data_IF_368321534191
#
_entry.id   IF_368321534191
#
_cell.length_a   1.000
_cell.length_b   1.000
_cell.length_c   1.000
_cell.angle_alpha   90.00
_cell.angle_beta   90.00
_cell.angle_gamma   90.00
#
_symmetry.space_group_name_H-M   'P 1'
#
loop_
_entity.id
_entity.type
_entity.pdbx_description
1 polymer ?
#
# COMPACT_ATOMS: atom_id res chain seq x y z
N UNK A 1 49.08 -0.53 -5.35
CA UNK A 1 47.82 -0.22 -5.72
C UNK A 1 46.83 -0.03 -4.72
N UNK A 2 46.20 0.50 -4.81
CA UNK A 2 44.97 0.50 -2.97
C UNK A 2 44.13 -0.41 -3.41
N UNK A 3 43.99 -0.84 -2.52
CA UNK A 3 42.86 -2.16 -2.42
C UNK A 3 41.01 -1.34 -2.46
N UNK A 4 40.67 -2.06 -3.42
CA UNK A 4 38.77 -1.36 -3.40
C UNK A 4 38.21 -1.96 -2.96
N UNK A 5 37.51 -1.72 -1.95
CA UNK A 5 36.84 -2.36 -0.95
C UNK A 5 35.60 -2.98 -2.09
N UNK A 6 35.53 -4.19 -2.11
CA UNK A 6 34.26 -5.05 -2.88
C UNK A 6 33.05 -5.56 -1.58
N UNK A 7 32.45 -4.97 -1.86
CA UNK A 7 30.55 -5.25 -1.39
C UNK A 7 30.03 -6.55 -2.31
N UNK A 8 29.44 -7.20 -1.31
CA UNK A 8 28.42 -8.42 -1.88
C UNK A 8 26.80 -7.86 -1.51
N UNK A 9 25.24 -8.82 -2.17
CA UNK A 9 24.63 -7.91 -1.77
C UNK A 9 24.11 -8.12 -0.40
N UNK A 10 23.95 -7.26 0.24
CA UNK A 10 23.16 -7.29 1.84
C UNK A 10 21.93 -7.67 1.49
N UNK A 11 21.40 -8.56 2.61
CA UNK A 11 19.57 -8.88 2.95
C UNK A 11 18.67 -7.95 2.83
N UNK A 12 19.04 -6.64 2.32
CA UNK A 12 18.67 -5.19 2.64
C UNK A 12 17.35 -5.46 1.89
N UNK A 13 15.91 -5.62 2.73
CA UNK A 13 14.44 -5.81 2.02
C UNK A 13 14.16 -4.20 1.80
N UNK A 14 14.92 -3.02 2.42
CA UNK A 14 14.29 -1.48 1.48
C UNK A 14 15.73 -1.23 0.89
N UNK A 15 15.10 -0.80 -0.32
CA UNK A 15 16.08 0.69 -0.96
C UNK A 15 15.92 2.37 -0.70
N UNK A 16 16.57 2.63 -0.82
CA UNK A 16 16.11 4.18 -0.59
C UNK A 16 17.30 4.88 -1.61
N UNK A 17 16.30 5.86 -2.42
CA UNK A 17 16.69 6.49 -3.60
C UNK A 17 16.28 8.11 -3.65
N UNK A 18 16.65 9.25 -4.66
CA UNK A 18 16.36 10.32 -4.62
C UNK A 18 14.78 10.41 -5.21
N UNK A 19 14.02 11.50 -4.84
CA UNK A 19 12.92 11.85 -5.73
C UNK A 19 13.46 12.20 -7.59
N UNK A 20 14.52 12.89 -7.46
CA UNK A 20 14.94 13.39 -8.51
C UNK A 20 15.57 12.40 -9.69
N UNK A 21 15.54 10.96 -9.00
CA UNK A 21 16.31 10.13 -10.23
C UNK A 21 14.52 9.17 -10.16
N UNK A 22 13.68 8.70 -9.21
CA UNK A 22 12.49 8.27 -9.47
C UNK A 22 11.65 9.32 -10.70
N UNK A 23 12.15 10.87 -10.93
CA UNK A 23 11.86 11.86 -12.16
C UNK A 23 12.42 12.09 -13.17
N UNK A 24 13.53 11.46 -12.76
CA UNK A 24 14.49 11.70 -14.06
C UNK A 24 14.06 10.66 -15.39
N UNK A 25 14.53 11.03 -16.76
CA UNK A 25 14.32 10.72 -17.80
C UNK A 25 15.09 9.67 -18.17
N UNK A 26 14.77 8.57 -18.29
CA UNK A 26 16.03 7.15 -18.46
C UNK A 26 14.64 6.03 -19.14
N UNK A 27 15.54 5.31 -19.60
CA UNK A 27 15.05 3.66 -19.89
C UNK A 27 15.99 2.77 -19.67
N UNK A 28 15.53 1.66 -18.89
CA UNK A 28 15.91 0.25 -18.59
C UNK A 28 15.25 -0.86 -18.93
N UNK A 29 15.60 -1.61 -19.04
CA UNK A 29 14.93 -3.01 -19.76
C UNK A 29 15.45 -3.94 -18.39
N UNK A 30 14.09 -4.61 -18.21
CA UNK A 30 13.96 -5.76 -16.87
C UNK A 30 15.56 -6.29 -16.49
N UNK A 31 16.05 -6.56 -17.43
CA UNK A 31 17.07 -7.02 -16.75
C UNK A 31 18.43 -6.13 -15.91
N UNK A 32 18.11 -5.30 -16.95
CA UNK A 32 19.20 -3.72 -16.45
C UNK A 32 18.53 -3.24 -15.61
N UNK A 33 16.71 -3.27 -14.69
CA UNK A 33 16.79 -2.75 -13.95
C UNK A 33 17.06 -3.47 -12.63
N UNK A 34 16.89 -4.81 -12.88
CA UNK A 34 16.96 -5.91 -11.45
C UNK A 34 18.57 -5.87 -11.13
N UNK A 35 19.80 -5.79 -11.91
CA UNK A 35 21.13 -5.30 -12.11
C UNK A 35 21.07 -3.81 -11.35
N UNK A 36 20.94 -2.97 -11.23
CA UNK A 36 20.31 -1.80 -11.12
C UNK A 36 20.23 -1.61 -9.36
N UNK A 37 18.42 -2.58 -9.50
CA UNK A 37 17.82 -2.54 -8.12
C UNK A 37 19.29 -2.94 -7.07
N UNK A 38 19.65 -4.44 -7.39
CA UNK A 38 20.46 -4.84 -6.51
C UNK A 38 22.20 -4.73 -6.30
N UNK A 39 22.47 -3.89 -7.35
CA UNK A 39 23.82 -2.59 -7.53
C UNK A 39 23.54 -1.45 -6.29
N UNK A 40 21.87 -0.84 -6.29
CA UNK A 40 21.75 0.00 -5.08
C UNK A 40 21.73 -0.92 -3.61
N UNK A 41 20.98 -1.77 -3.97
CA UNK A 41 20.84 -2.51 -2.47
C UNK A 41 21.97 -2.83 -1.36
N UNK A 42 23.45 -2.97 -2.52
CA UNK A 42 24.80 -3.01 -1.78
C UNK A 42 25.02 -1.68 -1.53
N UNK A 43 24.69 -0.32 -2.00
CA UNK A 43 24.64 0.79 -0.89
C UNK A 43 24.34 1.26 0.37
N UNK A 44 24.73 1.38 1.50
CA UNK A 44 24.41 1.80 3.06
C UNK A 44 24.22 3.48 2.71
N UNK A 45 22.61 3.66 2.14
CA UNK A 45 22.61 5.12 1.77
C UNK A 45 22.49 6.02 3.21
N UNK A 46 22.97 5.32 4.25
CA UNK A 46 22.86 6.17 5.38
C UNK A 46 24.41 6.70 5.87
N UNK A 47 25.07 5.35 5.65
CA UNK A 47 26.85 5.15 6.30
C UNK A 47 27.62 5.65 5.34
N UNK A 48 27.43 4.92 3.89
CA UNK A 48 28.41 4.76 2.70
C UNK A 48 28.65 6.43 2.51
N UNK A 49 30.18 7.34 2.44
CA UNK A 49 30.54 8.30 2.08
C UNK A 49 31.34 8.26 0.28
N UNK A 50 30.75 7.02 -0.14
CA UNK A 50 31.80 6.70 -1.64
C UNK A 50 31.32 5.83 -1.83
N UNK A 51 30.96 5.23 -3.52
CA UNK A 51 30.66 4.11 -4.10
C UNK A 51 32.28 3.24 -3.62
N UNK A 52 31.71 1.71 -3.67
CA UNK A 52 32.41 0.56 -3.53
C UNK A 52 32.27 0.08 -5.23
N UNK A 53 33.32 -0.72 -5.17
CA UNK A 53 33.09 -1.56 -6.64
C UNK A 53 31.76 -2.59 -5.96
N UNK A 54 30.94 -3.17 -6.42
CA UNK A 54 30.44 -4.05 -6.09
C UNK A 54 30.38 -5.00 -7.03
N UNK A 55 29.48 -6.16 -6.49
CA UNK A 55 29.67 -7.65 -7.30
C UNK A 55 28.19 -8.51 -6.82
N UNK A 56 27.89 -9.43 -8.18
CA UNK A 56 26.99 -10.26 -8.30
C UNK A 56 26.99 -11.11 -8.71
N UNK A 57 26.80 -12.40 -8.41
CA UNK A 57 26.92 -13.77 -9.24
C UNK A 57 26.05 -14.27 -9.84
N UNK A 58 26.34 -14.62 -10.73
CA UNK A 58 25.06 -15.19 -11.60
C UNK A 58 23.94 -15.77 -11.08
N UNK A 59 24.62 -17.09 -10.59
CA UNK A 59 23.99 -17.86 -9.46
C UNK A 59 22.80 -17.12 -8.17
N UNK A 60 23.44 -15.74 -7.96
CA UNK A 60 22.58 -14.80 -7.23
C UNK A 60 21.85 -14.22 -8.07
N UNK A 61 22.17 -13.79 -9.02
CA UNK A 61 21.43 -13.11 -9.78
C UNK A 61 19.76 -14.04 -10.73
N UNK A 62 20.31 -15.37 -11.41
CA UNK A 62 19.11 -16.08 -11.76
C UNK A 62 18.26 -16.23 -9.98
N UNK A 63 18.70 -16.68 -9.48
CA UNK A 63 17.43 -16.48 -8.33
C UNK A 63 16.94 -15.74 -7.41
N UNK A 64 17.52 -14.39 -7.47
CA UNK A 64 16.39 -12.99 -7.73
C UNK A 64 15.77 -12.83 -8.51
N UNK A 65 16.22 -13.55 -9.95
CA UNK A 65 15.26 -13.12 -11.32
C UNK A 65 14.15 -13.52 -11.53
N UNK A 66 14.42 -14.83 -10.28
CA UNK A 66 13.72 -15.87 -11.16
C UNK A 66 13.74 -17.35 -12.57
N UNK A 67 14.63 -16.52 -12.78
CA UNK A 67 14.88 -17.36 -14.35
C UNK A 67 16.69 -17.46 -14.68
N UNK A 68 16.71 -18.15 -15.31
CA UNK A 68 18.44 -18.74 -15.60
C UNK A 68 18.63 -17.54 -17.04
N UNK A 69 20.22 -16.74 -16.83
CA UNK A 69 20.68 -15.63 -18.14
C UNK A 69 21.24 -16.60 -18.27
N UNK A 70 21.21 -16.72 -19.87
CA UNK A 70 22.59 -16.83 -20.88
C UNK A 70 23.55 -15.54 -20.68
N UNK A 71 25.02 -16.54 -21.01
CA UNK A 71 26.37 -15.45 -20.49
C UNK A 71 26.17 -14.42 -21.42
N UNK A 72 26.09 -14.64 -22.84
CA UNK A 72 25.89 -13.97 -23.81
C UNK A 72 24.47 -12.88 -23.97
N UNK A 73 23.76 -13.25 -23.14
CA UNK A 73 22.61 -12.04 -22.68
C UNK A 73 23.16 -11.32 -21.55
N UNK A 74 24.10 -11.83 -20.85
CA UNK A 74 24.36 -11.08 -19.39
C UNK A 74 25.37 -10.25 -20.26
N UNK A 75 26.43 -10.57 -21.02
CA UNK A 75 27.47 -9.42 -21.39
C UNK A 75 26.81 -8.50 -22.28
N UNK A 76 25.64 -8.56 -23.16
CA UNK A 76 25.13 -7.89 -23.57
C UNK A 76 24.19 -6.75 -22.79
N UNK A 77 23.24 -7.27 -21.78
CA UNK A 77 23.12 -6.52 -20.74
C UNK A 77 24.05 -5.38 -20.05
N UNK A 78 24.97 -6.09 -19.59
CA UNK A 78 26.36 -5.18 -19.24
C UNK A 78 27.25 -3.82 -20.06
N UNK A 79 26.73 -4.50 -21.14
CA UNK A 79 27.02 -3.55 -22.78
C UNK A 79 26.47 -2.39 -22.85
N UNK A 80 24.99 -2.76 -22.73
CA UNK A 80 23.34 -1.90 -23.00
C UNK A 80 23.72 -0.88 -21.24
N UNK A 81 24.11 -1.61 -20.16
CA UNK A 81 23.87 -0.98 -19.11
C UNK A 81 24.86 0.19 -19.06
N UNK A 82 25.98 0.23 -19.19
CA UNK A 82 27.06 1.53 -19.67
C UNK A 82 26.61 2.25 -20.46
N UNK A 83 25.84 2.26 -21.29
CA UNK A 83 25.24 3.16 -22.78
C UNK A 83 23.85 3.74 -22.01
N UNK A 84 23.51 3.54 -20.93
CA UNK A 84 22.27 4.16 -20.14
C UNK A 84 22.39 5.53 -19.17
N UNK A 85 21.53 6.58 -19.96
CA UNK A 85 22.21 7.41 -19.39
C UNK A 85 20.89 8.18 -18.40
N UNK A 86 21.18 8.63 -17.42
CA UNK A 86 20.11 9.32 -16.40
C UNK A 86 20.25 11.00 -17.07
N UNK A 87 19.11 11.62 -17.25
CA UNK A 87 18.52 13.07 -17.33
C UNK A 87 18.19 13.27 -16.61
N UNK A 88 18.85 14.44 -15.81
CA UNK A 88 18.05 15.11 -15.09
C UNK A 88 17.95 16.42 -15.33
N UNK A 89 16.84 17.21 -15.50
CA UNK A 89 16.66 18.73 -14.80
C UNK A 89 16.85 19.54 -13.83
N UNK A 90 17.55 20.83 -13.86
CA UNK A 90 17.59 21.67 -13.15
C UNK A 90 16.92 23.14 -13.62
N UNK A 91 15.94 23.28 -13.51
CA UNK A 91 15.27 24.32 -14.11
C UNK A 91 15.49 24.77 -15.75
N UNK A 92 16.54 25.74 -15.94
CA UNK A 92 16.65 25.69 -17.37
C UNK A 92 17.77 25.04 -17.45
N UNK A 93 18.88 24.35 -16.85
CA UNK A 93 19.85 23.60 -16.58
C UNK A 93 19.97 21.99 -16.88
N UNK A 94 20.48 21.23 -17.02
CA UNK A 94 20.34 19.98 -17.60
C UNK A 94 21.94 19.20 -16.76
N UNK A 95 21.72 17.89 -16.83
CA UNK A 95 22.70 16.87 -16.34
C UNK A 95 22.54 15.57 -16.86
N UNK A 96 23.12 15.21 -17.83
CA UNK A 96 23.23 13.97 -17.92
C UNK A 96 24.42 13.02 -17.49
N UNK A 97 24.21 11.78 -17.13
CA UNK A 97 25.61 11.04 -16.43
C UNK A 97 25.17 9.61 -16.74
N UNK A 98 26.33 8.38 -16.63
CA UNK A 98 25.75 6.92 -17.08
C UNK A 98 25.16 6.76 -15.38
N UNK A 99 24.56 5.47 -15.42
CA UNK A 99 24.39 4.53 -14.22
C UNK A 99 25.48 3.91 -13.67
N UNK A 100 26.10 3.78 -14.18
CA UNK A 100 27.46 2.59 -13.99
C UNK A 100 28.31 3.40 -14.57
N UNK A 101 29.78 3.33 -14.09
CA UNK A 101 31.17 4.28 -14.70
C UNK A 101 31.84 2.51 -15.01
N UNK A 102 31.35 1.73 -14.46
CA UNK A 102 32.43 0.16 -15.11
C UNK A 102 31.47 -0.89 -14.62
N UNK A 103 31.60 -2.22 -15.53
CA UNK A 103 31.23 -3.30 -15.96
C UNK A 103 32.35 -4.24 -16.07
N UNK A 104 32.25 -5.26 -15.53
CA UNK A 104 33.38 -6.33 -15.92
C UNK A 104 32.77 -7.92 -15.69
N UNK A 105 32.92 -8.48 -16.55
CA UNK A 105 32.43 -10.17 -16.21
C UNK A 105 33.86 -10.73 -16.40
N UNK A 106 33.96 -11.31 -14.82
CA UNK A 106 34.91 -12.50 -14.57
C UNK A 106 34.61 -13.78 -15.15
N UNK A 107 34.47 -14.53 -15.83
CA UNK A 107 34.26 -15.60 -17.10
C UNK A 107 34.57 -16.91 -15.73
N UNK A 108 35.62 -17.10 -14.77
CA UNK A 108 35.91 -18.17 -14.06
C UNK A 108 35.27 -18.05 -12.94
N UNK A 109 34.41 -17.04 -12.40
CA UNK A 109 34.26 -17.05 -11.16
C UNK A 109 32.39 -16.80 -11.46
N UNK A 110 32.35 -16.67 -12.74
CA UNK A 110 30.71 -16.38 -13.11
C UNK A 110 30.58 -15.43 -12.40
N UNK A 111 31.03 -13.77 -12.18
CA UNK A 111 30.25 -12.49 -11.18
C UNK A 111 30.37 -11.44 -12.11
N UNK A 112 29.74 -10.72 -12.49
CA UNK A 112 29.67 -9.49 -12.83
C UNK A 112 30.41 -8.24 -11.10
N UNK A 113 31.30 -7.81 -11.90
CA UNK A 113 31.72 -6.47 -11.00
C UNK A 113 31.37 -5.30 -11.35
N UNK A 114 31.07 -3.84 -11.00
CA UNK A 114 30.46 -3.21 -11.48
C UNK A 114 30.71 -1.78 -10.66
N UNK A 115 30.94 -0.68 -11.14
CA UNK A 115 31.24 0.68 -10.20
C UNK A 115 29.91 1.43 -10.47
N UNK A 116 29.15 2.08 -9.21
CA UNK A 116 28.15 2.79 -9.23
C UNK A 116 28.65 4.25 -10.23
N UNK A 117 28.32 5.00 -10.99
CA UNK A 117 28.70 6.19 -11.12
C UNK A 117 28.71 7.22 -10.25
N UNK A 118 29.71 8.20 -9.76
CA UNK A 118 30.20 8.79 -9.03
C UNK A 118 28.72 9.70 -8.89
N UNK A 119 28.83 10.28 -10.05
CA UNK A 119 27.48 11.38 -10.81
C UNK A 119 26.20 11.13 -9.59
N UNK A 120 26.43 9.72 -8.85
CA UNK A 120 24.47 9.05 -8.57
C UNK A 120 24.77 9.49 -6.65
N UNK A 121 26.05 9.52 -6.44
CA UNK A 121 26.38 9.81 -5.04
C UNK A 121 25.36 10.95 -4.28
N UNK A 122 24.54 12.03 -5.17
CA UNK A 122 23.52 13.26 -4.26
C UNK A 122 22.57 11.84 -4.25
N UNK A 123 22.17 11.05 -5.00
CA UNK A 123 20.82 9.89 -5.45
C UNK A 123 20.86 9.14 -4.51
N UNK A 124 21.75 8.45 -4.25
CA UNK A 124 22.25 7.17 -3.22
C UNK A 124 22.32 7.40 -1.74
N UNK A 125 23.44 8.23 -1.63
CA UNK A 125 24.51 8.51 -0.60
C UNK A 125 23.57 9.50 0.57
N UNK A 126 23.55 9.14 2.10
CA UNK A 126 23.39 10.19 2.83
C UNK A 126 22.44 11.33 2.82
N UNK A 127 21.10 10.53 2.10
CA UNK A 127 19.77 11.25 2.12
C UNK A 127 19.09 11.28 3.23
N UNK A 128 18.99 12.86 3.09
CA UNK A 128 18.64 13.91 4.18
C UNK A 128 17.42 14.00 4.49
N UNK A 129 16.24 14.00 2.86
CA UNK A 129 15.10 14.13 2.54
C UNK A 129 14.44 14.04 0.91
N UNK A 130 13.81 14.12 0.51
CA UNK A 130 12.97 13.78 -0.65
C UNK A 130 13.61 12.95 -1.16
N UNK A 131 13.09 11.61 -0.77
CA UNK A 131 14.02 10.29 -1.06
C UNK A 131 12.17 9.36 -1.02
N UNK A 132 12.62 8.71 -1.90
CA UNK A 132 11.42 7.41 -2.11
C UNK A 132 12.24 6.15 -1.08
N UNK A 133 11.40 5.12 -0.26
CA UNK A 133 11.95 3.80 0.19
C UNK A 133 11.02 3.43 -0.68
N UNK A 134 11.69 1.68 -1.22
CA UNK A 134 11.12 0.66 -2.13
C UNK A 134 11.77 -0.85 -1.07
N UNK A 135 10.51 -1.23 -1.61
CA UNK A 135 10.67 -2.62 -1.10
C UNK A 135 10.78 -3.48 -2.56
N UNK A 136 12.88 -4.09 -2.09
CA UNK A 136 13.75 -4.75 -3.00
C UNK A 136 12.59 -5.57 -3.80
N UNK A 137 12.30 -6.77 -2.55
CA UNK A 137 11.26 -7.73 -3.17
C UNK A 137 10.38 -7.81 -3.86
N UNK A 138 9.36 -6.62 -3.60
CA UNK A 138 8.46 -6.71 -4.62
C UNK A 138 9.07 -6.00 -6.36
N UNK A 139 10.16 -4.80 -6.29
CA UNK A 139 10.50 -4.47 -7.36
C UNK A 139 11.52 -5.49 -7.67
N UNK A 140 11.87 -6.50 -7.65
CA UNK A 140 12.45 -7.45 -8.13
C UNK A 140 11.50 -8.44 -8.73
N UNK A 141 10.19 -8.77 -8.61
CA UNK A 141 9.05 -9.27 -9.24
C UNK A 141 8.17 -8.70 -10.42
N UNK A 142 8.80 -8.04 -10.37
CA UNK A 142 8.20 -6.66 -12.24
C UNK A 142 9.11 -7.40 -13.05
N UNK A 143 8.28 -7.42 -14.46
CA UNK A 143 9.04 -7.97 -15.47
C UNK A 143 8.76 -7.17 -16.95
N UNK A 144 7.86 -6.25 -16.21
CA UNK A 144 7.32 -5.11 -17.27
C UNK A 144 8.01 -4.02 -17.36
N UNK A 145 8.33 -3.89 -18.57
CA UNK A 145 9.95 -2.39 -18.64
C UNK A 145 9.55 -1.32 -17.71
N UNK A 146 8.08 -1.05 -17.98
CA UNK A 146 8.00 0.38 -17.31
C UNK A 146 6.83 0.14 -15.78
N UNK A 147 6.59 -1.20 -15.61
CA UNK A 147 6.21 -1.22 -14.32
C UNK A 147 7.34 -0.74 -12.82
N UNK A 148 8.08 -0.94 -13.04
CA UNK A 148 8.86 -0.31 -11.78
C UNK A 148 9.10 0.97 -11.02
N UNK A 149 8.57 1.63 -12.69
CA UNK A 149 8.53 3.20 -12.83
C UNK A 149 7.44 3.32 -11.94
N UNK A 150 6.51 3.03 -12.66
CA UNK A 150 5.01 2.73 -11.95
C UNK A 150 5.07 2.73 -10.56
N UNK A 151 5.39 1.76 -10.31
CA UNK A 151 5.73 1.40 -8.60
C UNK A 151 6.48 2.28 -8.05
N UNK A 152 7.42 2.96 -8.35
CA UNK A 152 8.37 4.00 -8.12
C UNK A 152 7.97 5.21 -7.27
N UNK A 153 6.83 5.72 -8.95
CA UNK A 153 5.86 6.70 -8.49
C UNK A 153 4.67 6.57 -7.17
N UNK A 154 4.52 5.17 -7.02
CA UNK A 154 3.24 5.18 -6.16
C UNK A 154 3.85 5.19 -4.57
N UNK A 155 5.34 4.81 -4.83
CA UNK A 155 5.95 4.78 -2.93
C UNK A 155 6.46 6.48 -3.08
N UNK A 156 6.34 6.99 -3.84
CA UNK A 156 7.28 8.75 -3.73
C UNK A 156 5.98 9.22 -3.33
N UNK A 157 4.51 8.85 -3.12
CA UNK A 157 3.21 9.62 -2.57
C UNK A 157 2.99 8.53 -1.12
N UNK A 158 3.86 7.57 -0.88
CA UNK A 158 3.88 6.76 0.48
C UNK A 158 3.20 7.92 1.89
N UNK A 159 4.19 8.47 1.69
CA UNK A 159 4.01 9.64 2.83
C UNK A 159 2.76 11.03 2.93
N UNK A 160 2.69 10.81 1.44
CA UNK A 160 1.08 11.87 1.34
C UNK A 160 -0.12 11.22 1.83
N UNK A 161 -0.77 12.33 2.35
CA UNK A 161 -2.28 12.16 2.43
C UNK A 161 -3.19 11.87 1.58
N UNK A 162 -2.91 12.17 0.26
CA UNK A 162 -3.92 12.20 -0.69
C UNK A 162 -3.79 10.59 -1.36
N UNK A 163 -2.35 10.11 -1.36
CA UNK A 163 -1.57 9.09 -2.02
C UNK A 163 -1.91 9.35 -3.57
N UNK A 164 -1.65 10.72 -4.06
CA UNK A 164 -2.56 11.13 -5.31
C UNK A 164 -1.28 11.55 -6.25
N UNK A 165 -1.48 11.61 -7.71
CA UNK A 165 -0.50 12.88 -8.55
C UNK A 165 -0.84 12.31 -9.48
N UNK A 166 -0.78 13.66 -10.14
CA UNK A 166 -1.10 13.93 -11.32
C UNK A 166 0.02 13.72 -12.53
N UNK A 167 -0.13 13.30 -13.88
CA UNK A 167 0.87 13.35 -14.82
C UNK A 167 0.46 13.93 -16.11
N UNK A 168 1.40 15.25 -16.65
CA UNK A 168 0.84 15.68 -17.88
C UNK A 168 1.28 14.43 -18.85
N UNK A 169 0.64 13.70 -19.76
CA UNK A 169 1.28 12.99 -20.57
C UNK A 169 2.43 12.86 -21.00
N UNK A 170 2.82 14.00 -21.78
CA UNK A 170 3.72 14.74 -22.20
C UNK A 170 5.36 14.31 -21.64
N UNK A 171 4.77 14.72 -20.48
CA UNK A 171 5.82 15.01 -19.69
C UNK A 171 6.16 13.31 -19.15
N UNK A 172 5.06 12.90 -18.86
CA UNK A 172 5.44 11.37 -18.62
C UNK A 172 6.00 10.55 -19.69
N UNK A 173 5.82 10.33 -20.96
CA UNK A 173 6.46 9.94 -22.05
C UNK A 173 8.05 10.25 -22.00
N UNK A 174 8.56 11.62 -21.73
CA UNK A 174 9.69 12.00 -21.50
C UNK A 174 10.52 11.32 -20.74
N UNK A 175 9.40 11.14 -19.20
CA UNK A 175 10.02 10.18 -17.92
C UNK A 175 10.27 9.29 -17.83
N UNK A 176 9.71 8.50 -18.66
CA UNK A 176 9.42 6.88 -19.34
C UNK A 176 10.15 6.51 -20.41
N UNK A 177 10.96 7.94 -21.39
CA UNK A 177 11.41 7.30 -22.69
C UNK A 177 10.84 6.84 -23.40
N UNK A 178 9.50 6.41 -23.75
CA UNK A 178 8.68 5.85 -24.84
C UNK A 178 9.12 6.38 -26.21
N UNK A 179 8.92 5.29 -26.83
CA UNK A 179 9.04 5.40 -28.65
C UNK A 179 8.00 5.97 -28.98
N UNK A 180 7.62 6.78 -29.66
CA UNK A 180 6.92 7.60 -30.40
C UNK A 180 5.98 6.66 -31.05
N UNK A 181 5.95 5.18 -31.43
CA UNK A 181 5.40 4.23 -31.67
C UNK A 181 3.83 3.74 -30.29
N UNK A 182 4.60 4.76 -29.33
CA UNK A 182 3.67 4.46 -27.93
C UNK A 182 3.13 5.36 -27.52
N UNK A 183 3.76 6.92 -27.86
CA UNK A 183 2.87 8.26 -27.68
C UNK A 183 1.74 8.54 -28.81
N UNK A 184 1.82 8.00 -30.07
CA UNK A 184 0.95 8.55 -30.83
C UNK A 184 -0.52 8.33 -30.57
N UNK A 185 -0.39 7.74 -29.64
CA UNK A 185 -2.08 7.28 -29.19
C UNK A 185 -2.62 7.22 -27.84
N UNK A 186 -3.35 7.79 -27.18
CA UNK A 186 -3.35 7.76 -25.64
C UNK A 186 -4.11 5.66 -25.68
N UNK A 187 -4.88 5.30 -26.64
CA UNK A 187 -5.20 4.01 -26.38
C UNK A 187 -4.02 3.25 -26.40
N UNK A 188 -3.26 3.05 -27.39
CA UNK A 188 -1.68 2.22 -27.11
C UNK A 188 -1.06 2.51 -26.08
N UNK A 189 -0.66 4.00 -25.53
CA UNK A 189 0.01 3.91 -24.32
C UNK A 189 -1.17 3.29 -23.06
N UNK A 190 -2.10 3.49 -23.39
CA UNK A 190 -3.17 3.22 -21.84
C UNK A 190 -2.71 1.71 -22.07
N UNK A 191 -3.10 0.01 -23.24
CA UNK A 191 -3.32 -1.10 -23.35
C UNK A 191 -1.98 -1.26 -23.64
N UNK A 192 -0.66 -0.53 -23.94
CA UNK A 192 0.55 -1.32 -23.79
C UNK A 192 1.54 -0.74 -22.44
N UNK A 193 1.13 0.15 -21.98
CA UNK A 193 2.29 1.08 -20.70
C UNK A 193 1.53 0.62 -19.58
N UNK A 194 0.22 1.82 -19.09
CA UNK A 194 -0.78 1.96 -18.19
C UNK A 194 -1.26 0.48 -17.88
N UNK A 195 -2.12 -0.19 -18.21
CA UNK A 195 -2.39 -1.40 -17.90
C UNK A 195 -1.63 -2.73 -17.75
N UNK A 196 -0.49 -3.25 -18.36
CA UNK A 196 0.15 -4.23 -18.06
C UNK A 196 1.20 -3.74 -16.62
N UNK A 197 1.72 -2.47 -16.27
CA UNK A 197 2.19 -1.91 -15.42
C UNK A 197 1.49 -1.95 -13.81
N UNK A 198 0.11 -1.28 -14.09
CA UNK A 198 -1.25 -1.46 -12.83
C UNK A 198 -1.33 -2.62 -12.67
N UNK A 199 -1.43 -3.32 -13.59
CA UNK A 199 -2.06 -5.48 -13.07
C UNK A 199 -1.00 -6.04 -13.03
N UNK A 200 0.30 -5.80 -13.57
CA UNK A 200 1.72 -6.28 -12.35
C UNK A 200 1.72 -5.43 -10.95
N UNK A 201 1.63 -4.06 -11.17
CA UNK A 201 1.86 -3.99 -9.54
C UNK A 201 0.97 -4.77 -8.85
N UNK A 202 -0.46 -4.33 -9.53
CA UNK A 202 -1.39 -5.23 -8.38
C UNK A 202 -1.67 -6.65 -8.25
N UNK A 203 -0.62 -7.30 -9.11
CA UNK A 203 -0.61 -8.67 -8.92
C UNK A 203 0.84 -9.20 -7.57
N UNK A 204 1.97 -8.27 -8.09
CA UNK A 204 3.16 -9.06 -7.69
C UNK A 204 3.55 -8.15 -6.25
N UNK A 205 2.94 -7.14 -5.68
CA UNK A 205 3.22 -6.51 -4.81
C UNK A 205 2.14 -6.29 -3.70
N UNK A 206 2.36 -5.47 -2.31
CA UNK A 206 2.09 -5.28 -1.44
C UNK A 206 1.00 -4.03 -1.73
N UNK A 207 1.10 -3.49 -2.51
CA UNK A 207 -0.40 -2.28 -2.99
C UNK A 207 -1.08 -2.32 -4.17
N UNK A 208 -2.47 -1.83 -3.73
CA UNK A 208 -3.25 -1.80 -5.18
C UNK A 208 -3.19 -0.72 -5.87
N UNK A 209 -2.39 -0.12 -7.09
CA UNK A 209 -2.48 1.01 -7.84
C UNK A 209 -3.50 1.10 -8.73
N UNK A 210 -4.18 2.42 -8.96
CA UNK A 210 -5.03 2.29 -9.49
C UNK A 210 -4.63 4.16 -10.66
N UNK A 211 -5.87 3.79 -11.89
CA UNK A 211 -5.30 5.01 -12.43
C UNK A 211 -6.48 5.83 -13.09
N UNK A 212 -6.73 7.15 -13.22
CA UNK A 212 -8.30 7.79 -14.04
C UNK A 212 -7.34 8.94 -14.66
N UNK A 213 -7.96 8.97 -15.66
CA UNK A 213 -7.90 10.38 -17.09
C UNK A 213 -8.54 11.88 -15.68
N UNK A 214 -7.41 12.40 -15.23
CA UNK A 214 -7.66 13.46 -14.59
C UNK A 214 -7.97 14.74 -15.33
N UNK A 215 -7.42 15.40 -16.84
CA UNK A 215 -7.70 16.37 -17.67
C UNK A 215 -7.87 16.13 -19.26
N UNK A 216 -8.86 16.42 -19.74
CA UNK A 216 -9.12 16.45 -21.36
C UNK A 216 -8.98 18.04 -21.53
N UNK A 217 -8.27 17.79 -23.32
CA UNK A 217 -8.72 19.42 -23.85
C UNK A 217 -9.24 18.84 -25.44
N UNK A 218 -10.39 19.34 -25.13
CA UNK A 218 -11.95 18.29 -26.07
C UNK A 218 -11.89 17.05 -26.28
N UNK A 219 -11.57 16.27 -27.15
CA UNK A 219 -11.81 15.20 -27.53
C UNK A 219 -9.80 14.37 -26.71
N UNK A 220 -8.77 15.15 -26.62
CA UNK A 220 -7.54 14.82 -26.50
C UNK A 220 -7.54 14.74 -24.86
N UNK A 221 -7.15 13.27 -24.55
CA UNK A 221 -6.47 13.08 -23.05
C UNK A 221 -4.72 13.87 -22.65
N UNK A 222 -4.83 14.40 -21.62
CA UNK A 222 -3.43 15.60 -21.40
C UNK A 222 -2.78 15.18 -20.23
N UNK A 223 -3.98 14.47 -19.11
CA UNK A 223 -3.43 14.17 -17.74
C UNK A 223 -3.96 13.22 -17.06
N UNK A 224 -3.20 12.37 -16.38
CA UNK A 224 -3.62 10.60 -15.85
C UNK A 224 -3.21 11.38 -14.38
N UNK A 225 -4.25 10.68 -13.51
CA UNK A 225 -3.87 10.67 -11.83
C UNK A 225 -3.52 9.50 -11.43
N UNK A 226 -2.53 9.13 -10.93
CA UNK A 226 -2.39 7.80 -10.18
C UNK A 226 -1.97 7.64 -8.90
N UNK A 227 -2.93 6.58 -8.36
CA UNK A 227 -3.54 6.89 -6.65
C UNK A 227 -3.28 5.08 -6.51
N UNK A 228 -3.31 4.85 -5.27
CA UNK A 228 -2.74 3.30 -4.73
C UNK A 228 -3.15 3.29 -2.85
N UNK A 229 -3.40 2.06 -3.04
CA UNK A 229 -4.15 1.38 -1.16
C UNK A 229 -3.44 0.33 -0.93
N UNK A 230 -2.70 0.55 0.26
CA UNK A 230 -2.42 -0.66 1.13
C UNK A 230 -3.12 -1.95 0.80
N UNK A 231 -2.30 -3.31 0.33
CA UNK A 231 -3.52 -4.38 0.50
C UNK A 231 -3.86 -4.99 1.75
N UNK A 232 -2.88 -4.72 3.20
CA UNK A 232 -3.21 -5.11 4.33
C UNK A 232 -4.49 -3.97 4.52
N UNK A 233 -4.47 -2.48 4.70
CA UNK A 233 -5.50 -1.66 5.01
C UNK A 233 -6.41 -2.12 4.38
N UNK A 234 -6.39 -2.86 2.92
CA UNK A 234 -7.84 -2.97 2.17
C UNK A 234 -8.32 -4.15 2.83
N UNK A 235 -7.38 -5.04 3.27
CA UNK A 235 -8.00 -6.39 3.76
C UNK A 235 -9.08 -5.95 5.69
N UNK A 236 -8.48 -5.24 6.17
CA UNK A 236 -8.39 -5.08 7.74
C UNK A 236 -9.75 -4.46 7.26
N UNK A 237 -9.96 -2.92 6.44
CA UNK A 237 -11.41 -2.50 5.72
C UNK A 237 -12.83 -3.32 5.79
N UNK A 238 -11.90 -4.27 4.65
CA UNK A 238 -13.10 -5.32 4.32
C UNK A 238 -13.97 -6.08 5.00
N UNK A 239 -12.79 -6.03 6.42
CA UNK A 239 -12.91 -7.24 7.61
C UNK A 239 -14.17 -6.79 8.52
N UNK A 240 -13.94 -5.03 9.12
CA UNK A 240 -14.67 -4.34 9.61
C UNK A 240 -15.55 -4.12 8.80
N UNK A 241 -16.32 -4.07 7.80
CA UNK A 241 -17.55 -3.69 7.24
C UNK A 241 -17.81 -5.24 7.36
N UNK A 242 -17.30 -6.29 6.67
CA UNK A 242 -17.83 -7.58 6.89
C UNK A 242 -18.73 -7.92 8.45
N UNK A 243 -17.75 -7.51 9.52
CA UNK A 243 -18.59 -7.35 10.87
C UNK A 243 -19.65 -6.24 11.23
N UNK A 244 -19.37 -5.32 10.71
CA UNK A 244 -20.43 -4.53 10.79
C UNK A 244 -21.85 -4.59 10.02
N UNK A 245 -21.52 -5.62 8.70
CA UNK A 245 -22.61 -5.85 8.18
C UNK A 245 -23.26 -7.58 8.97
N UNK A 246 -22.17 -7.97 9.52
CA UNK A 246 -22.90 -9.41 10.25
C UNK A 246 -23.91 -8.56 11.20
N UNK A 247 -23.50 -7.39 12.26
CA UNK A 247 -23.53 -7.05 12.98
C UNK A 247 -25.46 -6.70 12.64
N UNK A 248 -26.07 -6.21 11.87
CA UNK A 248 -27.29 -5.27 11.42
C UNK A 248 -27.81 -6.76 11.61
N UNK A 249 -28.12 -7.82 11.54
CA UNK A 249 -29.27 -8.83 12.27
C UNK A 249 -29.71 -8.51 13.18
N UNK A 250 -29.08 -7.99 14.08
CA UNK A 250 -29.58 -7.84 15.66
C UNK A 250 -30.00 -6.84 16.21
N UNK A 251 -29.77 -5.67 14.86
CA UNK A 251 -31.04 -4.61 15.02
C UNK A 251 -32.46 -4.59 15.26
N UNK A 252 -33.31 -3.87 16.08
CA UNK A 252 -34.76 -4.30 16.19
C UNK A 252 -34.77 -5.54 17.13
N UNK A 253 -34.25 -6.25 17.61
CA UNK A 253 -34.37 -7.77 18.58
C UNK A 253 -34.35 -7.41 19.53
N UNK A 254 -35.17 -8.11 20.15
CA UNK A 254 -34.98 -7.93 21.82
C UNK A 254 -33.99 -8.29 22.82
N UNK A 255 -33.54 -7.97 23.46
CA UNK A 255 -32.11 -8.33 24.57
C UNK A 255 -32.83 -8.17 25.97
N UNK A 256 -32.36 -9.14 26.65
CA UNK A 256 -32.27 -9.13 28.14
C UNK A 256 -31.06 -8.63 28.92
N UNK A 257 -31.10 -7.43 29.53
CA UNK A 257 -29.81 -7.05 30.35
C UNK A 257 -30.30 -6.30 31.43
N UNK A 258 -29.59 -6.91 32.42
CA UNK A 258 -29.58 -6.88 33.69
C UNK A 258 -31.43 -6.34 34.19
N UNK A 259 -32.15 -7.56 33.26
CA UNK A 259 -33.73 -7.72 33.60
C UNK A 259 -34.09 -6.94 33.21
N UNK A 260 -33.92 -5.36 32.34
CA UNK A 260 -34.42 -4.83 31.47
C UNK A 260 -34.63 -5.64 30.07
N UNK A 261 -36.20 -5.42 29.80
CA UNK A 261 -36.33 -5.66 28.22
C UNK A 261 -35.73 -4.84 26.94
N UNK A 262 -34.52 -4.79 26.16
CA UNK A 262 -34.55 -3.84 25.82
C UNK A 262 -34.72 -4.09 24.04
N UNK A 263 -33.96 -3.14 23.14
CA UNK A 263 -34.58 -3.16 21.96
C UNK A 263 -32.92 -2.53 21.70
N UNK A 264 -32.49 -3.11 20.68
CA UNK A 264 -31.25 -3.09 19.83
C UNK A 264 -31.61 -2.27 18.77
N UNK A 265 -31.34 -0.77 18.97
CA UNK A 265 -31.15 0.43 17.95
C UNK A 265 -30.20 0.29 17.11
N UNK A 266 -29.03 0.30 17.88
CA UNK A 266 -27.46 0.23 16.85
C UNK A 266 -26.83 -0.95 17.82
N UNK A 267 -25.96 -1.21 17.21
CA UNK A 267 -24.85 -2.65 17.36
C UNK A 267 -23.45 -1.90 17.00
N UNK A 268 -22.57 -2.17 17.97
CA UNK A 268 -21.27 -1.81 16.98
C UNK A 268 -19.63 -2.57 18.21
N UNK A 269 -18.71 -2.90 17.41
CA UNK A 269 -18.09 -3.57 17.98
C UNK A 269 -16.56 -2.81 18.34
N UNK A 270 -16.06 -2.71 19.68
CA UNK A 270 -15.33 -1.84 20.23
C UNK A 270 -13.83 -2.50 20.72
N UNK A 271 -12.92 -2.35 19.25
CA UNK A 271 -11.98 -2.83 18.96
C UNK A 271 -10.88 -3.03 20.34
N UNK A 272 -11.28 -1.76 20.94
CA UNK A 272 -9.53 -0.64 21.57
C UNK A 272 -10.10 -2.09 23.21
N UNK A 273 -11.45 -1.84 23.21
CA UNK A 273 -12.41 -2.53 24.67
C UNK A 273 -12.31 -4.07 24.94
N UNK A 274 -12.41 -4.57 23.28
CA UNK A 274 -12.82 -6.21 22.72
C UNK A 274 -14.19 -6.46 23.22
N UNK A 275 -15.23 -5.65 23.29
CA UNK A 275 -16.53 -5.66 23.30
C UNK A 275 -17.67 -5.37 22.25
N UNK A 276 -19.11 -5.92 22.23
CA UNK A 276 -19.85 -5.39 21.60
C UNK A 276 -20.92 -4.48 22.46
N UNK A 277 -20.87 -2.89 21.69
CA UNK A 277 -21.64 -2.07 22.73
C UNK A 277 -23.05 -1.83 21.51
N UNK A 278 -24.32 -2.29 22.23
CA UNK A 278 -25.55 -2.21 21.63
C UNK A 278 -25.93 -0.93 22.56
N UNK A 279 -26.52 0.14 21.34
CA UNK A 279 -27.32 0.99 21.97
C UNK A 279 -28.76 1.01 21.95
N UNK A 280 -29.82 1.15 22.86
CA UNK A 280 -31.21 0.85 23.21
C UNK A 280 -31.54 2.48 23.73
N UNK A 281 -32.84 2.90 23.37
CA UNK A 281 -33.74 3.54 24.18
C UNK A 281 -34.33 2.99 25.50
N UNK A 282 -33.79 3.92 26.67
CA UNK A 282 -35.22 3.42 27.67
C UNK A 282 -36.38 3.72 27.66
N UNK A 283 -36.75 3.66 29.29
CA UNK A 283 -38.45 4.23 28.73
C UNK A 283 -38.33 5.43 29.08
N UNK A 284 -37.52 6.63 29.30
CA UNK A 284 -37.80 7.60 28.48
C UNK A 284 -37.76 7.74 27.51
N UNK A 285 -37.37 7.42 26.55
CA UNK A 285 -36.55 7.94 25.38
C UNK A 285 -35.12 8.26 25.33
N UNK A 286 -34.42 8.52 26.44
CA UNK A 286 -33.01 8.47 26.18
C UNK A 286 -31.94 7.31 25.62
N UNK A 287 -30.50 7.45 25.15
CA UNK A 287 -30.04 6.97 24.33
C UNK A 287 -28.89 6.21 25.70
N UNK A 288 -29.47 4.72 25.41
CA UNK A 288 -28.26 4.07 26.58
C UNK A 288 -27.32 3.03 26.10
N UNK A 289 -26.29 2.41 26.83
CA UNK A 289 -25.76 1.57 26.14
C UNK A 289 -25.82 0.77 27.05
N UNK A 290 -25.84 -0.85 26.50
CA UNK A 290 -25.43 -2.39 27.05
C UNK A 290 -24.31 -2.78 26.14
N UNK A 291 -23.36 -3.20 27.34
CA UNK A 291 -21.86 -4.09 26.97
C UNK A 291 -21.92 -5.32 27.31
N UNK A 292 -21.47 -6.11 25.97
CA UNK A 292 -21.47 -7.51 26.07
C UNK A 292 -19.63 -7.87 25.69
N UNK A 293 -19.07 -8.35 26.18
CA UNK A 293 -17.76 -9.16 25.99
C UNK A 293 -17.39 -10.02 25.10
N UNK A 294 -19.02 -10.81 24.20
CA UNK A 294 -18.34 -11.43 23.34
C UNK A 294 -19.97 -11.55 22.67
N UNK A 295 -20.06 -11.92 21.28
CA UNK A 295 -20.87 -12.34 20.53
C UNK A 295 -22.16 -13.41 21.17
N UNK A 296 -21.71 -14.25 21.56
CA UNK A 296 -22.42 -15.31 22.15
C UNK A 296 -23.29 -14.83 23.69
N UNK A 297 -22.51 -14.40 24.05
CA UNK A 297 -22.85 -12.91 25.24
C UNK A 297 -24.39 -12.45 25.09
N UNK A 298 -23.73 -11.60 23.56
CA UNK A 298 -25.31 -11.11 22.69
C UNK A 298 -26.31 -12.29 22.56
N UNK A 299 -26.26 -12.87 22.25
CA UNK A 299 -27.21 -13.94 21.48
C UNK A 299 -27.66 -14.38 22.38
N UNK A 300 -26.87 -14.95 23.32
CA UNK A 300 -27.96 -15.42 25.00
C UNK A 300 -28.97 -14.41 25.22
N UNK A 301 -28.67 -13.09 25.75
CA UNK A 301 -29.26 -12.41 26.02
C UNK A 301 -30.64 -12.19 24.81
N UNK A 302 -30.06 -11.90 23.32
CA UNK A 302 -31.24 -12.24 22.70
C UNK A 302 -32.14 -13.29 23.02
N UNK A 303 -32.33 -14.43 22.88
CA UNK A 303 -32.87 -15.55 23.66
C UNK A 303 -33.47 -15.12 24.31
N UNK A 304 -33.06 -14.96 25.77
CA UNK A 304 -33.77 -14.36 26.95
C UNK A 304 -34.73 -13.22 26.78
N UNK A 305 -34.37 -12.17 25.80
CA UNK A 305 -34.87 -11.28 25.80
C UNK A 305 -36.33 -12.19 24.84
N UNK A 306 -36.35 -13.01 24.30
CA UNK A 306 -37.61 -13.17 23.30
C UNK A 306 -38.47 -13.96 23.99
N UNK A 307 -37.61 -14.88 25.38
CA UNK A 307 -38.88 -15.50 26.74
C UNK A 307 -39.45 -14.72 26.89
N UNK A 308 -38.54 -13.87 27.55
CA UNK A 308 -39.08 -12.47 28.87
C UNK A 308 -40.15 -11.98 28.34
N UNK A 309 -39.66 -11.17 26.48
CA UNK A 309 -41.21 -10.65 25.44
C UNK A 309 -42.13 -11.54 25.57
N UNK A 310 -42.01 -12.86 25.27
CA UNK A 310 -43.21 -13.78 25.48
C UNK A 310 -43.90 -14.11 26.67
N UNK A 311 -42.93 -13.99 28.05
CA UNK A 311 -43.58 -14.32 29.57
C UNK A 311 -44.75 -12.63 29.88
N UNK A 312 -44.00 -11.71 29.37
CA UNK A 312 -44.56 -10.36 29.68
C UNK A 312 -45.78 -10.26 28.97
N UNK A 313 -46.00 -10.39 27.55
CA UNK A 313 -47.04 -10.43 26.96
C UNK A 313 -48.16 -11.49 27.36
N UNK A 314 -47.87 -12.31 27.78
CA UNK A 314 -48.81 -13.91 28.85
C UNK A 314 -49.24 -12.74 30.20
N UNK A 315 -48.56 -12.08 30.29
CA UNK A 315 -49.11 -11.76 31.98
C UNK A 315 -48.75 -10.63 31.95
N UNK A 316 -49.86 -9.72 30.95
CA UNK A 316 -49.82 -8.07 30.94
C UNK A 316 -49.92 -7.48 32.37
N UNK A 317 -50.70 -8.54 33.53
CA UNK A 317 -50.97 -7.69 34.34
C UNK A 317 -50.26 -7.68 35.60
N UNK A 318 -49.13 -8.28 35.46
CA UNK A 318 -47.58 -8.39 36.11
C UNK A 318 -47.00 -7.15 35.91
N UNK A 319 -47.15 -6.50 34.43
CA UNK A 319 -45.69 -5.80 33.90
C UNK A 319 -46.81 -4.32 33.24
N UNK A 320 -48.12 -4.35 34.24
CA UNK A 320 -48.79 -2.95 33.89
C UNK A 320 -47.68 -1.93 34.25
N UNK A 321 -47.37 -0.84 33.39
CA UNK A 321 -47.19 0.47 34.12
C UNK A 321 -47.91 1.42 34.54
N UNK A 322 -46.91 1.60 36.08
CA UNK A 322 -47.80 2.51 37.00
C UNK A 322 -47.54 3.84 35.89
N UNK A 323 -48.85 4.03 35.23
CA UNK A 323 -48.72 5.27 34.41
C UNK A 323 -48.85 7.05 35.36
N UNK A 324 -48.90 6.93 37.03
CA UNK A 324 -48.66 8.33 37.49
C UNK A 324 -47.95 7.83 38.11
N UNK A 325 -47.10 9.21 38.34
CA UNK A 325 -46.67 9.50 39.30
C UNK A 325 -47.09 9.75 40.74
N UNK A 326 -48.24 9.68 40.84
CA UNK A 326 -48.92 9.45 41.78
C UNK A 326 -48.77 8.08 42.86
N UNK A 327 -49.20 7.18 42.09
CA UNK A 327 -49.00 6.05 42.04
C UNK A 327 -47.55 5.53 42.83
N UNK A 328 -46.42 5.90 41.85
CA UNK A 328 -45.16 5.90 42.29
C UNK A 328 -45.14 6.08 43.90
N UNK A 329 -45.71 7.44 43.86
CA UNK A 329 -45.28 7.80 44.92
C UNK A 329 -45.94 7.63 46.40
N UNK A 330 -46.98 6.63 46.11
CA UNK A 330 -47.76 6.06 46.92
C UNK A 330 -47.29 4.55 47.14
N UNK A 331 -46.93 3.42 46.37
CA UNK A 331 -46.36 2.43 46.43
C UNK A 331 -44.94 2.30 47.09
N UNK A 332 -43.99 4.14 46.91
CA UNK A 332 -42.75 4.15 47.77
C UNK A 332 -43.30 4.49 48.96
N UNK A 333 -44.45 5.18 49.56
CA UNK A 333 -45.04 5.20 50.96
C UNK A 333 -45.58 4.08 51.40
N UNK A 334 -46.17 2.74 50.79
CA UNK A 334 -46.09 1.54 51.61
C UNK A 334 -45.20 0.67 51.79
N UNK A 335 -44.48 1.10 51.03
CA UNK A 335 -42.88 0.22 51.48
C UNK A 335 -42.35 0.48 52.41
N UNK A 336 -42.44 1.68 52.66
CA UNK A 336 -41.83 2.28 54.31
C UNK A 336 -42.42 2.62 55.07
N UNK A 337 -43.27 1.77 55.41
CA UNK A 337 -44.31 1.29 56.62
C UNK A 337 -44.06 -0.25 56.67
#
# INVERSE_FOLDING_TARGET
MKKTEIKNIANRQIMAQSNKVITAKYELTEAEQKIILLAIAQVDSIKDKKFGTYKITIPELEQKIGSKIKQAQLKETCRRLMQRVVYIENGKNWKMFHWISTAEYIDGENTIKFKISDEMKPFLLQLKGNFTKIELENALKFNGKYTLRFYQFCMQMQNQATKKRTFELSKLYEILQLPESLTTSFARFKLKVIEPSINEINTKSDIKANWEISKKIGKKIVEIELNFKSKERLQEQTKQAREVKSLKKYIGKQCLYFDYLIIIEQISYNAEQSRYEVIYKDGTGDLCRADFDSIDMLEIAIKKGKIEANFRKANPELFKKIDSKEEIANLFRDMMK
#
